data_IF_886818573560
#
_entry.id   IF_886818573560
#
_cell.length_a   1.000
_cell.length_b   1.000
_cell.length_c   1.000
_cell.angle_alpha   90.00
_cell.angle_beta   90.00
_cell.angle_gamma   90.00
#
_symmetry.space_group_name_H-M   'P 1'
#
loop_
_entity.id
_entity.type
_entity.pdbx_description
1 polymer ?
#
# COMPACT_ATOMS: atom_id res chain seq x y z
N UNK A 1 29.17 -2.17 30.21
CA UNK A 1 28.47 -3.39 30.78
C UNK A 1 27.04 -2.11 30.47
N UNK A 2 26.61 -1.83 29.76
CA UNK A 2 24.97 -1.40 28.97
C UNK A 2 24.15 -2.45 29.44
N UNK A 3 22.58 -1.85 30.87
CA UNK A 3 21.87 -2.90 31.19
C UNK A 3 21.09 -3.57 30.30
N UNK A 4 21.12 -4.50 30.43
CA UNK A 4 20.26 -5.67 29.48
C UNK A 4 18.41 -5.95 30.10
N UNK A 5 18.20 -5.38 31.07
CA UNK A 5 16.85 -5.01 32.01
C UNK A 5 16.04 -3.83 31.28
N UNK A 6 16.18 -3.25 30.11
CA UNK A 6 15.53 -2.25 29.49
C UNK A 6 14.88 -2.58 27.84
N UNK A 7 15.19 -3.49 27.06
CA UNK A 7 14.94 -4.24 26.07
C UNK A 7 13.43 -5.45 25.90
N UNK A 8 12.85 -5.00 25.01
CA UNK A 8 12.32 -6.24 25.05
C UNK A 8 11.96 -6.82 23.65
N UNK A 9 12.00 -7.73 23.13
CA UNK A 9 11.61 -8.05 21.80
C UNK A 9 10.33 -8.81 21.36
N UNK A 10 9.85 -8.29 19.92
CA UNK A 10 8.24 -8.24 20.02
C UNK A 10 8.21 -8.06 18.76
N UNK A 11 7.45 -8.98 18.27
CA UNK A 11 6.86 -9.86 16.64
C UNK A 11 6.29 -7.91 16.22
N UNK A 12 6.61 -8.20 15.33
CA UNK A 12 5.79 -7.15 14.13
C UNK A 12 4.90 -6.84 13.74
N UNK A 13 3.67 -6.20 14.20
CA UNK A 13 2.00 -6.83 13.47
C UNK A 13 1.60 -5.65 12.52
N UNK A 14 0.68 -5.56 12.28
CA UNK A 14 0.06 -4.49 11.13
C UNK A 14 -0.80 -3.36 11.97
N UNK A 15 -0.54 -2.14 11.93
CA UNK A 15 -0.87 -1.31 12.32
C UNK A 15 -2.45 -1.40 12.48
N UNK A 16 -3.27 -0.39 12.99
CA UNK A 16 -4.72 -0.03 12.75
C UNK A 16 -4.43 1.04 12.13
N UNK A 17 -6.11 1.05 10.92
CA UNK A 17 -5.95 2.32 10.24
C UNK A 17 -5.80 3.51 10.90
N UNK A 18 -6.59 3.65 12.07
CA UNK A 18 -6.61 5.12 12.46
C UNK A 18 -4.82 5.81 13.39
N UNK A 19 -4.27 4.85 13.12
CA UNK A 19 -2.68 4.95 13.79
C UNK A 19 -1.88 5.20 12.76
N UNK A 20 -1.81 4.71 11.56
CA UNK A 20 -0.76 4.89 10.10
C UNK A 20 -1.01 6.05 9.96
N UNK A 21 0.49 6.53 10.03
CA UNK A 21 1.65 7.90 9.43
C UNK A 21 1.39 9.05 10.83
N UNK A 22 0.93 8.43 11.65
CA UNK A 22 1.20 9.42 13.04
C UNK A 22 2.30 8.99 14.39
N UNK A 23 2.98 7.75 13.46
CA UNK A 23 4.25 7.75 13.54
C UNK A 23 3.59 7.06 15.25
N UNK A 24 2.79 6.30 15.57
CA UNK A 24 2.46 5.20 16.50
C UNK A 24 2.66 3.93 16.75
N UNK A 25 3.27 3.44 17.61
CA UNK A 25 3.34 2.48 18.23
C UNK A 25 2.65 1.35 19.39
N UNK A 26 2.00 0.16 18.92
CA UNK A 26 1.21 -0.10 20.21
C UNK A 26 1.70 -1.11 20.66
N UNK A 27 1.80 -1.24 21.87
CA UNK A 27 2.77 -2.27 22.63
C UNK A 27 2.20 -2.47 24.01
N UNK A 28 1.97 -3.98 24.60
CA UNK A 28 1.51 -3.99 26.01
C UNK A 28 2.12 -3.52 26.75
N UNK A 29 1.12 -2.74 27.95
CA UNK A 29 1.63 -2.57 29.35
C UNK A 29 1.96 -3.41 29.80
N UNK A 30 2.00 -4.57 29.40
CA UNK A 30 2.12 -6.51 30.97
C UNK A 30 3.87 -6.41 30.20
N UNK A 31 4.34 -5.81 29.32
CA UNK A 31 5.49 -6.71 28.80
C UNK A 31 6.95 -5.70 29.50
N UNK A 32 6.66 -5.13 30.57
CA UNK A 32 7.56 -5.26 31.61
C UNK A 32 8.37 -3.81 31.29
N UNK A 33 7.79 -3.11 30.03
CA UNK A 33 8.80 -1.56 29.88
C UNK A 33 7.87 -0.75 30.70
N UNK A 34 8.09 0.13 31.25
CA UNK A 34 7.20 1.08 32.21
C UNK A 34 6.58 2.08 31.27
N UNK A 35 6.24 2.23 30.28
CA UNK A 35 5.28 3.53 29.28
C UNK A 35 4.35 3.87 29.78
N UNK A 36 3.92 5.30 29.33
CA UNK A 36 3.12 5.92 29.56
C UNK A 36 3.00 6.44 28.26
N UNK A 37 1.49 6.41 27.41
CA UNK A 37 1.18 6.66 26.33
C UNK A 37 1.75 8.32 26.30
N UNK A 38 2.16 8.08 24.95
CA UNK A 38 2.88 9.47 24.77
C UNK A 38 4.75 9.40 24.82
N UNK A 39 5.00 8.18 25.79
CA UNK A 39 6.48 8.32 25.57
C UNK A 39 6.90 7.84 24.22
N UNK A 40 8.56 8.38 24.29
CA UNK A 40 8.87 7.92 23.03
C UNK A 40 9.49 6.12 23.00
N UNK A 41 9.90 5.30 22.17
CA UNK A 41 10.42 3.85 22.09
C UNK A 41 11.28 4.32 20.59
N UNK A 42 12.25 3.65 20.87
CA UNK A 42 13.18 3.43 19.71
C UNK A 42 12.79 1.94 19.48
N UNK A 43 12.43 2.07 17.97
CA UNK A 43 12.69 0.46 17.67
C UNK A 43 13.80 0.39 16.64
N UNK A 44 14.12 -0.76 16.88
CA UNK A 44 15.41 -1.52 16.29
C UNK A 44 15.36 -2.65 15.96
N UNK A 45 15.43 -2.67 14.41
CA UNK A 45 15.48 -3.74 13.37
C UNK A 45 17.09 -4.68 13.75
N UNK A 46 17.41 -5.35 12.23
CA UNK A 46 18.70 -6.08 11.97
C UNK A 46 19.89 -4.70 11.69
N UNK A 47 19.51 -4.05 10.62
CA UNK A 47 20.76 -3.32 10.36
C UNK A 47 20.20 -1.39 10.68
N UNK A 48 18.73 -0.99 11.32
CA UNK A 48 18.29 0.53 11.53
C UNK A 48 17.91 0.20 12.74
N UNK A 49 17.74 1.90 13.04
CA UNK A 49 16.94 1.78 13.95
C UNK A 49 15.94 3.24 13.67
N UNK A 50 14.80 3.50 14.27
CA UNK A 50 13.64 4.66 14.27
C UNK A 50 13.05 4.61 15.27
N UNK A 51 12.34 5.76 15.45
CA UNK A 51 11.36 6.12 16.83
C UNK A 51 10.10 6.11 16.12
N UNK A 52 9.34 6.11 17.47
CA UNK A 52 7.69 5.99 17.39
C UNK A 52 7.36 6.60 18.46
N UNK A 53 6.21 6.76 18.53
CA UNK A 53 5.46 7.50 20.03
C UNK A 53 4.80 5.92 20.48
N UNK A 54 5.02 6.10 21.60
CA UNK A 54 4.24 4.54 22.28
C UNK A 54 2.47 4.86 22.89
N UNK A 55 1.98 4.09 22.58
CA UNK A 55 0.58 4.11 22.88
C UNK A 55 0.02 2.70 23.29
N UNK A 56 -1.21 2.64 23.90
CA UNK A 56 -1.79 1.38 24.56
C UNK A 56 -2.24 0.46 23.61
N UNK A 57 -1.41 -1.04 23.48
CA UNK A 57 -2.49 -2.12 23.12
C UNK A 57 -3.82 -2.16 23.14
N UNK A 58 -4.70 -3.23 21.87
CA UNK A 58 -5.68 -3.56 22.43
C UNK A 58 -5.83 -4.51 23.41
N UNK A 59 -6.96 -4.15 24.33
CA UNK A 59 -7.26 -5.54 25.77
C UNK A 59 -7.19 -6.75 24.58
N UNK A 60 -7.30 -7.04 23.23
CA UNK A 60 -7.18 -8.46 22.81
C UNK A 60 -5.60 -9.09 22.81
N UNK A 61 -4.86 -7.79 22.58
CA UNK A 61 -2.97 -7.93 22.05
C UNK A 61 -2.35 -7.74 23.33
N UNK A 62 -3.34 -7.90 24.29
CA UNK A 62 -2.58 -7.33 25.72
C UNK A 62 -1.86 -8.60 26.46
N UNK A 63 -1.69 -9.67 26.19
CA UNK A 63 -0.69 -10.93 26.46
C UNK A 63 0.17 -11.50 25.04
N UNK A 64 -0.01 -10.80 24.13
CA UNK A 64 0.46 -11.07 22.96
C UNK A 64 2.16 -10.43 22.45
N UNK A 65 2.96 -11.25 22.43
CA UNK A 65 4.54 -10.76 22.00
C UNK A 65 4.22 -9.94 20.86
N UNK A 66 3.69 -8.69 20.81
CA UNK A 66 3.44 -7.94 19.53
C UNK A 66 3.59 -6.55 19.49
N UNK A 67 3.95 -5.83 18.82
CA UNK A 67 4.14 -4.73 18.55
C UNK A 67 3.34 -3.92 16.94
N UNK A 68 2.28 -3.40 17.33
CA UNK A 68 1.60 -2.56 16.03
C UNK A 68 2.38 -1.49 15.79
N UNK A 69 2.98 -1.55 14.44
CA UNK A 69 3.26 -0.11 14.01
C UNK A 69 2.89 -0.05 12.86
N UNK A 70 2.90 1.24 11.64
CA UNK A 70 2.68 1.08 10.41
C UNK A 70 3.78 0.88 9.74
N UNK A 71 3.86 1.15 7.96
CA UNK A 71 4.55 0.32 6.89
C UNK A 71 5.78 1.47 7.17
N UNK A 72 5.60 3.19 7.56
CA UNK A 72 6.54 3.98 7.36
C UNK A 72 7.42 3.82 8.50
N UNK A 73 6.90 3.30 9.62
CA UNK A 73 7.68 2.53 10.57
C UNK A 73 8.71 1.82 10.71
N UNK A 74 8.27 0.71 9.81
CA UNK A 74 8.46 -0.49 9.26
C UNK A 74 9.73 -0.28 8.59
N UNK A 75 9.55 0.23 7.34
CA UNK A 75 10.72 0.28 6.54
C UNK A 75 11.58 1.65 7.23
N UNK A 76 11.41 2.31 7.88
CA UNK A 76 12.57 2.84 8.19
C UNK A 76 13.60 2.31 9.28
N UNK A 77 12.78 1.37 9.84
CA UNK A 77 13.69 0.36 11.08
C UNK A 77 14.13 -0.98 9.81
N UNK A 78 13.47 -1.47 8.87
CA UNK A 78 14.09 -2.03 8.16
C UNK A 78 13.45 -3.42 8.48
N UNK A 79 12.79 -3.52 8.54
CA UNK A 79 11.81 -5.05 9.19
C UNK A 79 10.45 -5.17 8.64
N UNK A 80 10.00 -6.16 8.41
CA UNK A 80 8.52 -6.90 7.43
C UNK A 80 8.02 -7.09 8.57
N UNK A 81 6.36 -7.36 8.48
CA UNK A 81 5.54 -8.19 9.21
C UNK A 81 6.17 -9.39 9.64
N UNK A 82 5.60 -9.73 10.90
CA UNK A 82 6.05 -10.73 11.41
C UNK A 82 7.81 -11.16 12.17
N UNK A 83 8.37 -10.08 11.48
CA UNK A 83 10.06 -10.31 12.02
C UNK A 83 9.89 -9.70 13.57
N UNK A 84 10.89 -9.95 13.79
CA UNK A 84 11.16 -9.59 15.35
C UNK A 84 12.10 -8.12 15.71
N UNK A 85 11.76 -6.96 16.70
CA UNK A 85 12.34 -5.93 16.64
C UNK A 85 12.63 -5.86 18.06
N UNK A 86 14.08 -5.17 18.55
CA UNK A 86 14.44 -4.92 20.01
C UNK A 86 13.41 -3.59 20.01
N UNK A 87 12.50 -3.23 20.95
CA UNK A 87 12.75 -2.49 21.62
C UNK A 87 12.84 -1.94 23.09
N UNK A 88 13.33 -0.77 23.10
CA UNK A 88 13.44 0.31 24.51
C UNK A 88 13.07 1.62 24.78
N UNK A 89 12.80 2.25 25.80
CA UNK A 89 12.51 3.03 26.31
C UNK A 89 13.36 4.16 25.80
N UNK A 90 13.51 5.52 25.44
CA UNK A 90 13.98 6.68 24.80
C UNK A 90 13.29 8.00 25.01
N UNK A 91 14.36 9.02 26.13
CA UNK A 91 14.03 10.15 26.41
C UNK A 91 14.68 10.97 24.79
N UNK A 92 13.60 11.27 24.47
CA UNK A 92 14.32 12.01 23.12
C UNK A 92 14.28 13.82 23.33
N UNK A 93 15.66 13.77 23.16
CA UNK A 93 16.29 15.37 22.97
C UNK A 93 15.42 16.66 21.90
N UNK A 94 15.12 17.40 22.49
CA UNK A 94 14.77 18.37 22.00
C UNK A 94 15.24 18.62 20.63
N UNK A 95 14.74 18.90 18.88
CA UNK A 95 15.05 19.12 17.92
C UNK A 95 14.83 20.86 18.10
N UNK A 96 16.64 20.95 18.07
CA UNK A 96 16.66 22.71 17.53
C UNK A 96 16.61 22.83 15.73
N UNK A 97 17.21 22.56 15.34
CA UNK A 97 17.30 22.11 13.72
C UNK A 97 16.95 20.95 12.87
N UNK A 98 16.24 20.75 11.93
CA UNK A 98 15.56 20.01 11.14
C UNK A 98 15.45 20.05 9.86
N UNK A 99 16.74 19.34 8.90
CA UNK A 99 16.63 19.42 7.56
C UNK A 99 15.84 18.47 7.20
N UNK A 100 14.69 18.45 5.87
CA UNK A 100 14.39 17.75 5.59
C UNK A 100 13.99 17.61 3.72
N UNK A 101 14.10 16.88 2.83
CA UNK A 101 13.65 16.80 1.37
C UNK A 101 13.07 15.95 1.02
N UNK A 102 12.19 16.40 -0.16
CA UNK A 102 10.92 15.60 -0.94
C UNK A 102 11.78 14.63 -1.17
N UNK A 103 11.07 13.16 -1.51
CA UNK A 103 11.24 11.84 -1.89
C UNK A 103 10.59 12.24 -3.21
N UNK A 104 10.94 11.85 -4.55
CA UNK A 104 10.49 12.08 -5.66
C UNK A 104 11.02 11.18 -6.55
N UNK A 105 10.30 10.30 -7.59
CA UNK A 105 11.01 10.31 -8.80
C UNK A 105 11.35 11.13 -9.63
N UNK A 106 12.60 10.81 -10.50
CA UNK A 106 13.21 11.83 -11.45
C UNK A 106 13.60 12.98 -10.37
N UNK A 107 14.26 13.06 -9.33
CA UNK A 107 14.68 13.97 -8.69
C UNK A 107 14.18 15.81 -8.92
N UNK A 108 12.84 15.86 -9.57
CA UNK A 108 12.66 17.04 -9.95
C UNK A 108 12.54 18.37 -8.46
N UNK A 109 12.96 19.17 -9.04
CA UNK A 109 12.82 20.74 -7.86
C UNK A 109 11.36 20.58 -7.66
N UNK A 110 10.86 20.72 -6.25
CA UNK A 110 9.69 20.99 -5.97
C UNK A 110 9.71 22.16 -5.21
N UNK A 111 9.14 23.39 -5.70
CA UNK A 111 9.39 24.66 -4.99
C UNK A 111 8.37 25.07 -4.33
N UNK A 112 8.42 24.73 -2.54
CA UNK A 112 7.31 25.03 -1.49
C UNK A 112 7.28 26.46 -1.96
N UNK A 113 6.09 27.11 -1.57
CA UNK A 113 5.13 28.36 -1.20
C UNK A 113 5.68 28.48 0.16
N UNK A 114 6.20 30.21 0.24
CA UNK A 114 6.45 30.57 1.51
C UNK A 114 5.58 30.44 2.63
N UNK A 115 5.87 29.83 4.00
CA UNK A 115 5.16 29.62 5.27
C UNK A 115 4.81 27.95 5.23
N UNK A 116 5.26 27.11 3.97
CA UNK A 116 5.41 25.54 3.89
C UNK A 116 6.19 25.33 5.46
N UNK A 117 6.99 25.83 6.18
CA UNK A 117 7.67 24.94 7.05
C UNK A 117 6.48 25.53 8.32
N UNK A 118 5.84 26.47 8.98
CA UNK A 118 5.01 26.39 9.65
C UNK A 118 4.40 25.47 9.30
N UNK A 119 3.98 24.84 8.61
CA UNK A 119 2.88 23.72 8.17
C UNK A 119 3.14 22.61 8.76
N UNK A 120 4.77 22.47 7.78
CA UNK A 120 5.61 21.29 8.43
C UNK A 120 5.81 21.06 10.41
N UNK A 121 5.30 22.26 10.79
CA UNK A 121 6.00 22.21 12.25
C UNK A 121 5.35 21.70 13.28
N UNK A 122 3.81 22.05 12.63
CA UNK A 122 2.59 21.93 13.10
C UNK A 122 2.05 20.53 12.73
N UNK A 123 2.51 20.20 11.98
CA UNK A 123 2.19 18.70 11.45
C UNK A 123 2.82 17.43 12.01
N UNK A 124 4.34 18.07 12.29
CA UNK A 124 5.55 17.06 12.76
C UNK A 124 5.99 17.20 14.21
N UNK A 125 5.02 18.55 14.82
CA UNK A 125 4.99 18.88 16.55
C UNK A 125 4.79 17.46 17.26
N UNK A 126 5.56 17.33 18.62
CA UNK A 126 5.28 16.31 19.16
C UNK A 126 5.86 14.49 18.54
N UNK A 127 6.49 14.34 17.22
CA UNK A 127 6.56 13.79 16.71
C UNK A 127 8.01 13.03 17.16
N UNK A 128 8.35 12.05 17.00
CA UNK A 128 10.11 11.77 17.14
C UNK A 128 10.20 11.47 15.83
N UNK A 129 11.84 12.07 15.31
CA UNK A 129 12.66 12.31 14.11
C UNK A 129 13.82 11.54 14.38
N UNK A 130 14.16 10.71 13.55
CA UNK A 130 15.67 10.43 13.42
C UNK A 130 16.07 10.65 11.82
N UNK A 131 17.67 11.33 12.14
CA UNK A 131 18.18 11.42 10.70
C UNK A 131 18.31 9.80 9.66
N UNK A 132 18.09 9.93 8.57
CA UNK A 132 17.85 8.82 7.83
C UNK A 132 16.29 8.16 7.58
N UNK A 133 15.35 8.87 8.54
CA UNK A 133 14.07 8.53 8.27
C UNK A 133 13.02 9.02 7.12
N UNK A 134 11.87 8.34 6.52
CA UNK A 134 11.44 8.78 6.02
C UNK A 134 9.90 9.07 6.77
N UNK A 135 9.16 10.09 6.44
CA UNK A 135 8.49 11.04 7.05
C UNK A 135 7.41 11.38 6.54
N UNK A 136 6.52 11.39 6.83
CA UNK A 136 4.92 12.09 6.06
C UNK A 136 4.86 13.24 7.19
N UNK A 137 4.22 14.36 6.42
CA UNK A 137 3.39 15.69 7.25
C UNK A 137 1.80 15.15 6.50
N UNK A 138 1.40 15.56 7.42
CA UNK A 138 0.44 15.20 7.41
C UNK A 138 -0.30 16.56 6.90
N UNK A 139 -1.75 16.00 5.79
CA UNK A 139 -2.04 17.61 4.70
C UNK A 139 -1.13 17.79 4.23
N UNK A 140 0.40 17.63 3.87
CA UNK A 140 1.15 17.53 2.69
C UNK A 140 0.82 16.60 1.42
N UNK A 141 -0.12 16.94 0.94
CA UNK A 141 -0.57 15.32 -0.03
C UNK A 141 -0.03 16.41 -1.59
N UNK A 142 0.29 15.62 -2.53
CA UNK A 142 0.72 16.20 -4.17
C UNK A 142 0.28 15.12 -4.50
N UNK A 143 -0.84 15.75 -5.85
CA UNK A 143 -1.87 15.13 -6.56
C UNK A 143 -2.99 13.68 -5.49
N UNK A 144 -3.04 14.08 -4.84
CA UNK A 144 -3.95 13.16 -3.89
C UNK A 144 -2.98 12.18 -3.41
N UNK A 145 -1.47 11.77 -3.33
CA UNK A 145 -0.71 10.88 -2.51
C UNK A 145 -0.28 11.91 -1.48
N UNK A 146 0.23 10.81 -0.62
CA UNK A 146 1.19 11.76 0.49
C UNK A 146 2.41 12.15 0.16
N UNK A 147 3.18 13.12 0.16
CA UNK A 147 4.41 13.14 -0.21
C UNK A 147 5.58 12.94 0.78
N UNK A 148 6.46 11.86 0.88
CA UNK A 148 7.17 11.49 1.72
C UNK A 148 8.57 12.48 1.59
N UNK A 149 8.86 12.70 2.61
CA UNK A 149 10.17 13.16 3.37
C UNK A 149 11.04 12.51 3.82
N UNK A 150 12.55 12.65 3.20
CA UNK A 150 13.63 12.19 3.70
C UNK A 150 14.20 13.20 5.21
N UNK A 151 14.40 12.63 6.23
CA UNK A 151 14.90 13.59 7.08
C UNK A 151 16.41 13.29 7.29
N UNK A 152 17.09 14.42 6.58
CA UNK A 152 18.62 14.43 5.69
C UNK A 152 19.54 14.71 7.07
N UNK A 153 19.01 15.71 8.03
CA UNK A 153 19.72 15.89 9.05
C UNK A 153 19.32 16.58 10.55
N UNK A 154 19.43 16.10 11.32
CA UNK A 154 18.75 16.53 13.00
C UNK A 154 19.88 17.07 13.27
N UNK A 155 19.67 18.02 14.46
CA UNK A 155 20.16 18.71 15.24
C UNK A 155 19.42 18.88 16.83
N UNK A 156 19.98 18.27 18.16
CA UNK A 156 21.44 17.16 18.06
C UNK A 156 21.13 15.91 16.93
N UNK A 157 22.01 15.43 16.68
CA UNK A 157 22.22 13.73 16.29
C UNK A 157 21.45 12.76 17.38
N UNK A 158 21.06 12.03 16.32
CA UNK A 158 20.35 10.97 17.37
C UNK A 158 18.40 11.26 17.06
N UNK A 159 17.87 10.03 18.33
CA UNK A 159 16.57 10.42 18.20
C UNK A 159 15.61 11.86 18.82
N UNK A 160 15.63 12.68 18.27
CA UNK A 160 14.52 14.28 18.81
C UNK A 160 13.34 14.33 18.06
N UNK A 161 12.79 14.94 19.14
CA UNK A 161 11.47 15.38 19.19
C UNK A 161 11.58 16.86 18.33
N UNK A 162 11.05 16.82 17.71
CA UNK A 162 10.06 18.32 16.91
C UNK A 162 9.17 18.99 17.97
N UNK A 163 9.45 20.42 18.14
CA UNK A 163 8.86 21.35 18.86
C UNK A 163 8.34 22.69 18.30
N UNK A 164 7.35 23.20 18.91
CA UNK A 164 7.17 24.96 18.21
C UNK A 164 8.36 25.47 18.18
N UNK A 165 9.68 24.82 18.41
CA UNK A 165 10.62 25.95 18.37
C UNK A 165 11.83 25.24 17.94
N UNK A 166 11.57 24.26 16.77
CA UNK A 166 12.13 23.17 16.19
C UNK A 166 12.38 24.73 14.85
N UNK A 167 13.48 25.06 14.50
CA UNK A 167 13.79 25.28 13.04
C UNK A 167 13.42 24.37 11.83
N UNK A 168 12.79 24.39 11.34
CA UNK A 168 12.63 23.42 10.03
C UNK A 168 13.12 23.94 8.82
N UNK A 169 14.01 23.66 8.11
CA UNK A 169 14.02 23.52 6.92
C UNK A 169 14.24 22.43 5.85
N UNK A 170 13.02 22.91 4.60
CA UNK A 170 12.84 22.11 3.58
C UNK A 170 13.77 22.43 2.41
N UNK A 171 14.44 21.68 1.49
CA UNK A 171 14.91 21.47 0.67
C UNK A 171 14.29 21.23 -0.90
N UNK A 172 14.50 22.19 -1.65
CA UNK A 172 13.94 22.18 -2.93
C UNK A 172 14.48 20.86 -3.68
N UNK A 173 15.81 20.59 -3.25
CA UNK A 173 16.24 19.12 -4.50
C UNK A 173 15.82 17.93 -3.35
N UNK A 174 14.80 17.65 -4.23
CA UNK A 174 14.41 16.03 -4.30
C UNK A 174 15.77 14.70 -4.00
N UNK A 175 15.70 14.17 -3.19
CA UNK A 175 16.56 12.43 -2.91
C UNK A 175 15.75 11.71 -3.87
N UNK A 176 16.98 10.85 -4.56
CA UNK A 176 16.06 9.97 -5.26
C UNK A 176 15.86 8.91 -4.41
N UNK A 177 15.05 8.16 -4.52
CA UNK A 177 14.19 6.78 -3.39
C UNK A 177 15.45 5.59 -3.09
N UNK A 178 16.28 5.77 -3.96
CA UNK A 178 17.24 4.67 -3.72
C UNK A 178 18.33 5.28 -2.59
N UNK A 179 18.51 6.51 -2.46
CA UNK A 179 19.65 7.05 -1.54
C UNK A 179 18.89 6.90 -0.27
N UNK A 180 17.59 6.76 0.05
CA UNK A 180 16.68 6.66 1.40
C UNK A 180 16.01 5.02 1.78
N UNK A 181 16.60 4.51 1.30
CA UNK A 181 16.68 2.95 1.62
C UNK A 181 14.95 2.35 0.92
N UNK A 182 15.52 0.72 0.03
CA UNK A 182 14.37 0.65 -0.71
C UNK A 182 12.98 1.29 -1.32
N UNK A 183 12.19 1.45 -2.08
CA UNK A 183 11.36 1.81 -2.75
C UNK A 183 10.11 2.57 -2.38
N UNK A 184 9.54 3.45 -2.97
CA UNK A 184 7.86 3.74 -3.14
C UNK A 184 7.31 1.97 -3.14
N UNK A 185 6.42 2.00 -2.40
CA UNK A 185 5.58 0.45 -2.62
C UNK A 185 4.16 0.49 -1.73
N UNK A 186 3.26 0.00 -1.87
CA UNK A 186 1.99 -0.02 -1.44
C UNK A 186 2.19 -1.01 -0.25
N UNK A 187 1.15 -0.37 1.21
CA UNK A 187 1.86 -1.66 2.59
C UNK A 187 0.60 -2.32 2.29
N UNK A 188 0.34 -3.20 3.13
CA UNK A 188 -0.78 -3.99 3.63
C UNK A 188 -1.99 -2.88 3.96
N UNK A 189 -1.56 -1.75 4.70
CA UNK A 189 -2.48 -0.75 5.33
C UNK A 189 -2.99 0.09 4.23
N UNK A 190 -2.27 -0.24 3.16
CA UNK A 190 -2.88 0.69 1.66
C UNK A 190 -3.81 0.10 0.76
N UNK A 191 -4.24 -1.51 1.38
CA UNK A 191 -5.09 -2.00 1.01
C UNK A 191 -6.55 -2.11 2.29
N UNK A 192 -7.47 -1.82 2.09
CA UNK A 192 -8.83 -2.39 2.65
C UNK A 192 -9.76 -3.40 1.76
N UNK A 193 -10.74 -3.94 2.86
CA UNK A 193 -11.61 -4.40 2.79
C UNK A 193 -11.54 -6.38 2.16
N UNK A 194 -10.36 -6.76 2.53
CA UNK A 194 -9.58 -7.55 2.03
C UNK A 194 -9.30 -8.66 3.18
N UNK A 195 -9.95 -8.34 4.04
CA UNK A 195 -9.03 -9.24 5.58
C UNK A 195 -8.72 -10.89 5.27
N UNK A 196 -9.86 -11.33 4.71
CA UNK A 196 -9.62 -12.94 4.82
C UNK A 196 -8.93 -13.44 3.73
N UNK A 197 -8.99 -12.66 2.54
CA UNK A 197 -7.93 -13.26 1.22
C UNK A 197 -6.83 -12.29 1.21
N UNK A 198 -6.33 -11.21 2.12
CA UNK A 198 -5.22 -11.18 2.19
C UNK A 198 -4.50 -12.35 3.21
N UNK A 199 -4.98 -12.67 4.09
CA UNK A 199 -4.18 -13.55 5.24
C UNK A 199 -3.75 -14.81 4.15
N UNK A 200 -4.51 -15.32 2.85
CA UNK A 200 -4.76 -16.52 2.44
C UNK A 200 -3.07 -16.36 1.33
N UNK A 201 -3.28 -14.68 1.01
CA UNK A 201 -2.24 -14.47 -0.21
C UNK A 201 -1.01 -14.10 0.84
N UNK A 202 -1.17 -13.76 2.25
CA UNK A 202 0.04 -14.04 3.20
C UNK A 202 0.82 -15.73 3.35
N UNK A 203 0.04 -16.58 3.22
CA UNK A 203 0.11 -17.73 3.78
C UNK A 203 1.01 -18.57 2.34
N UNK A 204 0.15 -18.19 1.72
CA UNK A 204 0.71 -18.46 -0.10
C UNK A 204 1.59 -17.91 -0.53
N UNK A 205 2.17 -16.76 0.05
CA UNK A 205 2.94 -16.06 -0.71
C UNK A 205 4.02 -15.45 -0.39
N UNK A 206 3.76 -15.29 0.88
CA UNK A 206 5.10 -14.42 2.04
C UNK A 206 5.54 -15.56 2.50
N UNK A 207 4.74 -16.16 3.15
CA UNK A 207 5.13 -17.94 3.97
C UNK A 207 6.26 -18.06 3.20
N UNK A 208 6.15 -18.92 1.79
CA UNK A 208 7.24 -19.72 1.39
C UNK A 208 8.45 -18.76 0.75
N UNK A 209 8.38 -17.90 0.58
CA UNK A 209 9.51 -16.80 0.28
C UNK A 209 10.27 -16.11 1.49
N UNK A 210 9.66 -15.90 2.72
CA UNK A 210 10.81 -15.59 4.03
C UNK A 210 11.00 -16.64 5.08
N UNK A 211 10.09 -17.89 4.76
CA UNK A 211 10.23 -19.04 5.77
C UNK A 211 10.35 -19.99 5.24
N UNK A 212 11.17 -20.65 4.23
CA UNK A 212 11.37 -21.67 3.06
C UNK A 212 11.75 -22.84 3.75
N UNK A 213 12.39 -22.89 5.31
CA UNK A 213 12.88 -24.04 5.94
C UNK A 213 11.22 -24.98 6.06
N UNK A 214 10.36 -24.03 6.34
CA UNK A 214 9.06 -24.92 7.41
C UNK A 214 8.55 -25.71 6.03
N UNK A 215 8.58 -25.02 4.83
CA UNK A 215 8.03 -26.13 3.81
C UNK A 215 9.13 -27.25 3.28
N UNK A 216 10.51 -27.24 3.41
CA UNK A 216 11.23 -28.23 3.78
C UNK A 216 11.18 -29.00 4.89
N UNK A 217 11.13 -28.59 5.90
CA UNK A 217 10.87 -29.83 7.08
C UNK A 217 9.21 -30.34 6.88
N UNK A 218 8.36 -29.90 6.59
CA UNK A 218 7.09 -30.62 6.09
C UNK A 218 7.24 -31.54 5.30
N UNK A 219 8.11 -31.41 4.10
CA UNK A 219 8.52 -32.38 2.99
C UNK A 219 7.12 -31.79 1.95
N UNK A 220 6.96 -30.05 2.34
CA UNK A 220 5.65 -30.03 1.39
C UNK A 220 6.34 -29.08 0.14
N UNK A 221 5.77 -29.34 -0.94
CA UNK A 221 6.21 -28.49 -2.01
C UNK A 221 5.43 -26.66 -1.70
N UNK A 222 6.11 -25.83 -1.40
CA UNK A 222 5.48 -24.36 -1.94
C UNK A 222 4.53 -24.26 -2.98
N UNK A 223 3.20 -23.43 -2.63
CA UNK A 223 2.60 -23.23 -4.07
C UNK A 223 3.17 -22.33 -4.98
N UNK A 224 3.64 -22.39 -6.46
CA UNK A 224 4.20 -21.90 -7.60
C UNK A 224 3.59 -20.79 -8.06
N UNK A 225 2.35 -21.02 -8.04
CA UNK A 225 1.03 -20.01 -8.80
C UNK A 225 0.21 -19.79 -7.95
N UNK A 226 -0.33 -18.81 -7.91
CA UNK A 226 -1.70 -17.86 -7.55
C UNK A 226 -2.54 -17.15 -8.19
N UNK A 227 -3.81 -17.90 -8.87
CA UNK A 227 -4.52 -16.58 -9.32
C UNK A 227 -5.16 -15.99 -8.64
N UNK A 228 -5.23 -14.33 -8.78
CA UNK A 228 -6.22 -13.83 -8.16
C UNK A 228 -7.44 -13.55 -9.55
N UNK A 229 -8.50 -13.30 -9.10
CA UNK A 229 -9.85 -13.46 -9.55
C UNK A 229 -10.52 -12.32 -9.12
N UNK A 230 -11.37 -11.75 -9.76
CA UNK A 230 -13.07 -11.19 -9.26
C UNK A 230 -13.29 -9.91 -10.14
N UNK A 231 -14.21 -8.84 -9.96
CA UNK A 231 -14.36 -7.87 -10.67
C UNK A 231 -13.20 -6.87 -11.30
N UNK A 232 -13.16 -6.11 -12.16
CA UNK A 232 -12.52 -4.94 -12.02
C UNK A 232 -12.82 -4.00 -10.99
N UNK A 233 -11.20 -3.43 -10.24
CA UNK A 233 -11.21 -2.18 -9.65
C UNK A 233 -11.18 -2.78 -7.92
N UNK A 234 -10.97 -3.79 -7.77
CA UNK A 234 -11.06 -4.75 -6.60
C UNK A 234 -9.57 -4.88 -6.15
N UNK A 235 -8.54 -4.15 -6.59
CA UNK A 235 -7.44 -4.24 -5.84
C UNK A 235 -6.30 -4.95 -5.83
N UNK A 236 -6.65 -6.38 -7.18
CA UNK A 236 -6.07 -7.09 -7.49
C UNK A 236 -4.48 -6.99 -7.47
N UNK A 237 -4.00 -5.68 -8.51
CA UNK A 237 -2.62 -5.19 -8.49
C UNK A 237 -2.25 -4.53 -7.58
N UNK A 238 -3.08 -4.10 -6.81
CA UNK A 238 -2.20 -3.53 -5.60
C UNK A 238 -1.73 -4.44 -4.21
N UNK A 239 -2.61 -5.50 -4.13
CA UNK A 239 -2.28 -6.70 -3.34
C UNK A 239 -1.21 -7.12 -3.71
N UNK A 240 -1.22 -7.35 -5.25
CA UNK A 240 0.25 -7.84 -5.06
C UNK A 240 1.85 -6.98 -5.28
N UNK A 241 1.61 -6.07 -5.71
CA UNK A 241 2.27 -4.38 -4.94
C UNK A 241 3.02 -4.85 -3.63
N UNK A 242 1.60 -4.81 -2.52
CA UNK A 242 1.64 -4.55 -1.49
C UNK A 242 2.60 -5.97 -0.51
N UNK A 243 2.07 -7.40 -1.12
CA UNK A 243 2.84 -8.23 -0.91
C UNK A 243 4.54 -8.41 -1.26
N UNK A 244 4.55 -7.50 -2.27
CA UNK A 244 6.42 -7.69 -2.89
C UNK A 244 6.77 -6.66 -1.95
N UNK A 245 6.67 -5.91 -1.61
CA UNK A 245 6.87 -4.50 -0.42
C UNK A 245 6.96 -5.46 0.60
N UNK A 246 6.07 -5.98 1.20
CA UNK A 246 6.23 -6.76 2.41
C UNK A 246 7.25 -7.87 2.42
N UNK A 247 7.52 -8.53 1.43
CA UNK A 247 8.88 -9.68 1.33
C UNK A 247 9.98 -9.10 0.89
N UNK A 248 10.34 -7.81 0.59
CA UNK A 248 11.39 -7.17 0.09
C UNK A 248 11.60 -7.98 -1.24
N UNK A 249 10.92 -8.75 -2.02
CA UNK A 249 11.01 -9.47 -3.01
C UNK A 249 11.39 -8.76 -4.14
N UNK A 250 11.96 -8.96 -5.07
CA UNK A 250 11.76 -8.47 -6.50
C UNK A 250 10.69 -8.44 -6.80
N UNK A 251 9.76 -7.66 -7.77
CA UNK A 251 8.86 -7.77 -8.40
C UNK A 251 8.65 -6.93 -9.68
N UNK A 252 8.45 -8.18 -10.44
CA UNK A 252 8.18 -8.05 -12.05
C UNK A 252 7.02 -7.66 -12.38
N UNK A 253 6.50 -6.67 -13.05
CA UNK A 253 5.03 -6.37 -13.51
C UNK A 253 4.89 -7.08 -14.81
N UNK A 254 4.35 -7.63 -15.10
CA UNK A 254 3.43 -7.57 -16.87
C UNK A 254 2.06 -7.39 -16.88
N UNK A 255 2.05 -6.44 -17.81
CA UNK A 255 0.35 -6.36 -18.90
C UNK A 255 0.09 -7.58 -19.65
N UNK A 256 -0.62 -8.50 -19.52
CA UNK A 256 -0.88 -9.35 -20.88
C UNK A 256 -0.55 -8.92 -22.40
N UNK A 257 -1.77 -7.63 -22.49
CA UNK A 257 -1.77 -7.17 -23.70
C UNK A 257 -0.14 -6.55 -24.40
N UNK A 258 0.69 -6.30 -23.40
CA UNK A 258 1.84 -5.47 -23.90
C UNK A 258 2.64 -6.85 -24.38
N UNK A 259 2.21 -8.07 -24.08
CA UNK A 259 3.09 -9.47 -24.50
C UNK A 259 2.53 -9.39 -25.72
N UNK A 260 1.74 -9.12 -26.12
CA UNK A 260 1.28 -9.62 -27.64
C UNK A 260 1.75 -8.79 -28.76
N UNK A 261 3.03 -9.34 -29.27
CA UNK A 261 3.60 -8.55 -30.46
C UNK A 261 3.40 -9.02 -31.74
N UNK A 262 3.05 -8.19 -32.69
CA UNK A 262 2.75 -9.01 -33.85
C UNK A 262 3.59 -9.27 -34.82
N UNK A 263 4.88 -9.42 -34.10
CA UNK A 263 6.34 -9.99 -34.64
C UNK A 263 6.77 -11.69 -34.29
N UNK A 264 6.98 -12.25 -35.27
CA UNK A 264 7.24 -13.98 -34.91
C UNK A 264 8.61 -13.97 -33.70
N UNK A 265 7.74 -14.80 -32.63
CA UNK A 265 8.80 -15.07 -31.63
C UNK A 265 9.00 -14.22 -30.77
N UNK A 266 8.85 -12.32 -30.52
CA UNK A 266 8.88 -11.86 -29.99
C UNK A 266 8.27 -12.05 -28.28
N UNK A 267 6.81 -12.33 -28.46
CA UNK A 267 6.37 -12.63 -27.16
C UNK A 267 6.55 -13.79 -26.39
N UNK A 268 6.99 -14.45 -27.40
CA UNK A 268 7.54 -16.39 -26.64
C UNK A 268 9.07 -15.70 -26.06
N UNK A 269 9.93 -15.13 -26.44
CA UNK A 269 11.31 -14.47 -26.48
C UNK A 269 10.93 -13.83 -25.14
N UNK A 270 10.19 -12.72 -24.64
CA UNK A 270 10.40 -11.72 -23.45
C UNK A 270 9.41 -12.17 -22.24
N UNK A 271 8.73 -13.69 -22.83
CA UNK A 271 8.32 -13.73 -21.49
C UNK A 271 9.40 -14.90 -20.97
N UNK A 272 10.38 -15.60 -21.87
CA UNK A 272 11.43 -16.09 -21.29
C UNK A 272 12.55 -15.17 -20.51
N UNK A 273 12.72 -14.51 -21.12
CA UNK A 273 13.81 -13.59 -20.26
C UNK A 273 13.25 -12.26 -19.02
N UNK A 274 11.92 -12.47 -19.04
CA UNK A 274 11.18 -12.09 -18.14
C UNK A 274 11.37 -13.31 -16.49
N UNK A 275 10.78 -14.49 -16.84
CA UNK A 275 11.28 -15.48 -16.36
C UNK A 275 12.62 -15.56 -14.96
N UNK A 276 13.37 -15.40 -16.71
CA UNK A 276 15.20 -15.74 -16.00
C UNK A 276 15.35 -14.54 -15.51
N UNK A 277 14.94 -12.74 -15.68
CA UNK A 277 15.52 -12.05 -14.63
C UNK A 277 15.00 -12.58 -13.32
N UNK A 278 13.50 -12.99 -13.45
CA UNK A 278 12.78 -12.95 -11.74
C UNK A 278 13.66 -14.19 -11.27
N UNK A 279 14.50 -15.05 -12.09
CA UNK A 279 14.71 -16.36 -11.36
C UNK A 279 16.30 -15.85 -10.85
N UNK A 280 17.26 -15.25 -11.45
CA UNK A 280 18.33 -14.10 -11.07
C UNK A 280 18.50 -13.50 -9.57
N UNK A 281 16.71 -12.96 -9.84
CA UNK A 281 17.30 -11.71 -8.66
C UNK A 281 16.21 -12.50 -7.51
N UNK A 282 15.94 -13.74 -7.50
CA UNK A 282 15.26 -14.10 -6.45
C UNK A 282 15.80 -14.06 -4.94
N UNK A 283 14.98 -13.71 -3.70
CA UNK A 283 13.13 -14.36 -4.49
C UNK A 283 12.70 -12.95 -4.43
N UNK A 284 11.74 -13.55 -5.99
CA UNK A 284 11.05 -12.59 -6.78
C UNK A 284 9.65 -13.21 -7.00
N UNK A 285 8.62 -12.36 -7.32
CA UNK A 285 7.12 -12.33 -7.37
C UNK A 285 7.24 -11.80 -9.38
N UNK A 286 6.67 -12.53 -9.79
CA UNK A 286 6.05 -11.90 -11.45
C UNK A 286 4.22 -11.98 -11.50
N UNK A 287 4.40 -10.47 -11.43
CA UNK A 287 2.79 -10.49 -11.91
C UNK A 287 2.15 -10.35 -13.02
N UNK A 288 1.82 -11.21 -13.38
CA UNK A 288 0.92 -11.09 -14.68
C UNK A 288 -0.47 -10.63 -14.75
N UNK A 289 -0.54 -9.19 -15.35
CA UNK A 289 -2.36 -8.84 -15.17
C UNK A 289 -3.01 -9.05 -16.45
N UNK A 290 -4.04 -9.23 -16.66
CA UNK A 290 -5.02 -9.48 -17.66
C UNK A 290 -4.84 -10.61 -18.04
N UNK A 291 -3.77 -11.54 -17.51
CA UNK A 291 -3.34 -13.15 -17.83
C UNK A 291 -4.82 -13.95 -18.90
N UNK A 292 -5.65 -13.58 -18.92
CA UNK A 292 -7.10 -13.79 -19.99
C UNK A 292 -6.27 -13.71 -20.95
N UNK A 293 -5.94 -12.50 -21.32
CA UNK A 293 -5.60 -12.14 -22.60
C UNK A 293 -4.51 -12.64 -23.39
N UNK A 294 -3.23 -13.23 -22.40
CA UNK A 294 -2.54 -14.16 -23.07
C UNK A 294 -2.63 -15.50 -23.32
N UNK A 295 -3.59 -15.99 -22.08
CA UNK A 295 -3.99 -17.49 -22.13
C UNK A 295 -5.28 -17.38 -22.14
N UNK A 296 -6.46 -17.34 -23.10
CA UNK A 296 -7.44 -17.67 -23.16
C UNK A 296 -7.84 -18.95 -23.63
N UNK A 297 -8.89 -19.35 -23.23
CA UNK A 297 -9.21 -20.72 -24.00
C UNK A 297 -9.20 -21.05 -25.33
N UNK A 298 -8.18 -22.24 -25.77
CA UNK A 298 -7.72 -22.72 -27.13
C UNK A 298 -8.96 -23.02 -27.94
N UNK A 299 -10.24 -23.10 -27.46
CA UNK A 299 -11.19 -22.92 -28.72
C UNK A 299 -11.56 -21.40 -28.74
N UNK A 300 -11.47 -20.68 -28.01
CA UNK A 300 -11.90 -19.12 -28.72
C UNK A 300 -10.54 -18.80 -29.14
N UNK A 301 -9.17 -18.97 -29.64
CA UNK A 301 -8.21 -18.93 -30.16
C UNK A 301 -8.29 -18.86 -31.82
N UNK A 302 -8.19 -17.93 -32.39
CA UNK A 302 -7.99 -18.03 -34.17
C UNK A 302 -6.56 -17.80 -34.14
N UNK A 303 -5.65 -17.24 -33.43
CA UNK A 303 -4.66 -16.85 -33.84
C UNK A 303 -3.03 -18.18 -33.67
N UNK A 304 -2.25 -18.56 -34.41
CA UNK A 304 -1.61 -19.24 -34.05
C UNK A 304 -0.48 -18.86 -33.45
N UNK A 305 -0.19 -17.05 -33.05
CA UNK A 305 0.61 -16.55 -31.98
C UNK A 305 0.02 -16.83 -30.63
N UNK A 306 -1.26 -16.70 -30.42
CA UNK A 306 -1.47 -16.95 -28.93
C UNK A 306 -1.61 -18.13 -28.81
N UNK A 307 -1.71 -19.29 -29.70
CA UNK A 307 -1.82 -20.83 -29.10
C UNK A 307 -0.58 -20.87 -28.41
N UNK A 308 0.98 -20.39 -29.18
CA UNK A 308 2.19 -20.68 -28.92
C UNK A 308 2.57 -19.82 -27.28
N UNK A 309 1.90 -18.47 -27.46
CA UNK A 309 2.29 -17.85 -26.28
C UNK A 309 1.60 -18.82 -25.11
N UNK A 310 0.35 -19.27 -25.14
CA UNK A 310 -0.02 -20.40 -24.41
C UNK A 310 0.55 -21.06 -23.93
N UNK A 311 1.15 -22.22 -24.97
CA UNK A 311 2.09 -23.05 -24.81
C UNK A 311 3.32 -23.00 -24.11
N UNK A 312 4.26 -21.98 -24.20
CA UNK A 312 5.28 -20.99 -23.70
C UNK A 312 4.84 -20.98 -22.54
N UNK A 313 3.74 -20.15 -22.03
CA UNK A 313 3.47 -20.15 -20.59
C UNK A 313 3.38 -21.01 -19.72
N UNK A 314 2.77 -22.16 -20.37
CA UNK A 314 2.56 -23.90 -19.67
C UNK A 314 4.10 -24.14 -19.52
N UNK A 315 4.81 -24.02 -20.19
CA UNK A 315 6.24 -24.87 -20.62
C UNK A 315 7.25 -23.98 -19.19
N UNK A 316 7.01 -22.77 -18.84
CA UNK A 316 7.41 -21.68 -18.42
C UNK A 316 7.04 -22.22 -16.91
N UNK A 317 5.85 -22.33 -16.26
CA UNK A 317 5.07 -22.73 -15.41
C UNK A 317 5.61 -23.92 -14.92
N UNK A 318 5.45 -25.02 -15.52
CA UNK A 318 6.12 -26.66 -15.31
C UNK A 318 8.06 -26.42 -15.57
N UNK A 319 8.15 -25.46 -16.25
CA UNK A 319 9.90 -25.56 -15.67
C UNK A 319 10.53 -24.91 -14.80
N UNK A 320 9.68 -24.27 -13.43
CA UNK A 320 9.75 -23.92 -12.19
C UNK A 320 10.19 -24.70 -11.39
N UNK A 321 10.56 -26.31 -11.67
CA UNK A 321 11.19 -27.89 -11.20
C UNK A 321 12.69 -26.72 -10.86
N UNK A 322 12.99 -25.81 -9.95
CA UNK A 322 14.31 -26.08 -9.85
C UNK A 322 14.35 -23.79 -10.21
N UNK A 323 13.43 -23.36 -9.85
CA UNK A 323 13.24 -22.14 -9.54
C UNK A 323 13.30 -21.51 -8.00
N UNK A 324 13.77 -21.74 -7.45
CA UNK A 324 13.53 -21.91 -5.82
C UNK A 324 13.90 -20.68 -5.43
N UNK A 325 12.24 -20.22 -4.98
CA UNK A 325 11.90 -18.70 -4.50
C UNK A 325 11.11 -17.93 -5.30
N UNK A 326 10.69 -18.51 -6.48
CA UNK A 326 9.86 -17.51 -7.37
C UNK A 326 8.38 -17.77 -7.43
N UNK A 327 7.83 -17.17 -6.76
CA UNK A 327 6.13 -17.33 -7.02
C UNK A 327 5.47 -16.15 -8.48
N UNK A 328 4.86 -16.72 -9.11
CA UNK A 328 4.27 -16.20 -10.08
C UNK A 328 2.09 -15.91 -9.58
N UNK A 329 1.91 -14.74 -9.85
CA UNK A 329 0.58 -14.02 -9.38
C UNK A 329 0.12 -13.84 -10.41
N UNK A 330 -1.15 -14.85 -11.29
CA UNK A 330 -1.82 -13.76 -12.12
C UNK A 330 -3.39 -13.42 -11.79
N UNK A 331 -3.63 -12.27 -12.56
CA UNK A 331 -4.92 -11.48 -12.06
C UNK A 331 -5.47 -11.63 -13.36
N UNK A 332 -7.08 -12.02 -12.91
CA UNK A 332 -8.40 -11.97 -14.42
C UNK A 332 -9.39 -11.46 -13.36
N UNK A 333 -10.03 -10.69 -14.56
CA UNK A 333 -11.22 -10.52 -13.92
C UNK A 333 -12.37 -11.35 -14.83
N UNK A 334 -11.72 -12.58 -15.63
CA UNK A 334 -12.37 -13.58 -16.53
C UNK A 334 -12.18 -14.72 -16.11
N UNK A 335 -12.41 -15.04 -14.76
CA UNK A 335 -11.80 -16.48 -14.96
C UNK A 335 -12.03 -17.71 -15.88
N UNK A 336 -13.26 -17.83 -16.52
CA UNK A 336 -13.73 -18.59 -17.30
C UNK A 336 -13.06 -18.71 -19.05
N UNK A 337 -12.82 -17.41 -19.14
CA UNK A 337 -11.74 -16.90 -19.99
C UNK A 337 -10.66 -17.67 -20.44
N UNK A 338 -9.90 -18.39 -19.19
CA UNK A 338 -8.85 -18.74 -18.87
C UNK A 338 -8.28 -20.19 -19.68
N UNK A 339 -7.16 -20.22 -19.89
CA UNK A 339 -6.79 -22.11 -20.31
C UNK A 339 -7.25 -22.61 -19.04
N UNK A 340 -8.04 -23.91 -18.44
CA UNK A 340 -7.65 -24.83 -17.52
C UNK A 340 -6.96 -25.34 -17.82
N UNK A 341 -5.95 -25.68 -18.67
CA UNK A 341 -4.63 -25.98 -18.51
C UNK A 341 -3.75 -25.38 -17.23
N UNK A 342 -3.86 -24.06 -17.67
CA UNK A 342 -2.85 -23.45 -16.64
C UNK A 342 -3.17 -23.24 -15.04
N UNK A 343 -4.95 -23.95 -14.79
CA UNK A 343 -5.03 -24.08 -13.19
C UNK A 343 -4.91 -25.33 -13.02
N UNK A 344 -4.22 -25.89 -12.99
CA UNK A 344 -3.74 -27.82 -12.81
C UNK A 344 -3.21 -27.48 -11.69
N UNK A 345 -2.66 -28.26 -10.90
CA UNK A 345 -1.62 -28.10 -9.73
C UNK A 345 -0.17 -28.66 -10.38
N UNK A 346 0.33 -27.67 -9.66
CA UNK A 346 1.71 -27.43 -10.22
C UNK A 346 1.76 -26.08 -10.90
N UNK A 347 1.15 -25.40 -11.65
CA UNK A 347 1.12 -24.23 -11.76
C UNK A 347 0.55 -23.05 -11.45
N UNK A 348 -1.14 -22.79 -11.64
CA UNK A 348 -1.78 -22.12 -11.14
C UNK A 348 -2.72 -22.70 -9.90
N UNK A 349 -2.36 -23.19 -8.85
CA UNK A 349 -2.57 -24.70 -7.94
C UNK A 349 -3.49 -23.78 -6.90
N UNK A 350 -3.25 -22.40 -6.45
CA UNK A 350 -3.93 -21.67 -5.70
C UNK A 350 -4.67 -20.41 -6.62
N UNK A 351 -6.10 -20.59 -5.97
CA UNK A 351 -6.94 -19.53 -6.83
C UNK A 351 -7.53 -18.85 -5.44
N UNK A 352 -7.75 -17.68 -5.53
CA UNK A 352 -8.00 -16.30 -4.46
C UNK A 352 -8.93 -15.38 -5.31
N UNK A 353 -10.13 -15.44 -4.74
CA UNK A 353 -11.44 -14.70 -5.14
C UNK A 353 -11.29 -13.18 -4.23
N UNK A 354 -11.23 -12.41 -5.10
CA UNK A 354 -10.73 -11.10 -4.62
C UNK A 354 -12.36 -10.20 -5.12
N UNK A 355 -13.39 -10.24 -4.51
CA UNK A 355 -15.00 -10.00 -4.44
C UNK A 355 -15.19 -8.40 -4.27
N UNK A 356 -16.11 -8.09 -4.38
CA UNK A 356 -16.99 -6.67 -3.65
C UNK A 356 -17.15 -6.27 -2.15
N UNK A 357 -16.16 -5.54 -1.21
CA UNK A 357 -16.09 -5.46 -0.57
C UNK A 357 -17.52 -5.18 0.13
N UNK A 358 -17.48 -5.72 1.22
CA UNK A 358 -18.83 -5.58 2.43
C UNK A 358 -18.99 -3.86 2.83
N UNK A 359 -19.90 -3.65 3.66
CA UNK A 359 -20.00 -2.47 4.27
C UNK A 359 -18.36 -2.57 5.02
N UNK A 360 -17.79 -3.48 6.19
CA UNK A 360 -17.13 -2.92 7.08
C UNK A 360 -15.49 -2.40 6.26
N UNK A 361 -15.63 -3.43 5.18
CA UNK A 361 -14.45 -3.41 3.98
C UNK A 361 -14.74 -2.20 2.96
N UNK A 362 -15.47 -1.79 2.54
CA UNK A 362 -15.89 -0.19 2.25
C UNK A 362 -15.37 0.64 3.04
N UNK A 363 -15.65 0.62 4.44
CA UNK A 363 -15.28 1.48 5.62
C UNK A 363 -13.84 1.82 5.54
N UNK A 364 -13.45 0.32 5.58
CA UNK A 364 -11.94 0.54 5.92
C UNK A 364 -11.27 0.92 4.06
N UNK A 365 -11.22 1.01 2.90
CA UNK A 365 -11.37 1.58 1.77
C UNK A 365 -11.25 3.08 1.79
N UNK A 366 -12.33 3.10 2.55
CA UNK A 366 -12.67 5.12 2.57
C UNK A 366 -11.75 5.38 3.72
N UNK A 367 -11.90 5.18 4.54
CA UNK A 367 -10.15 5.11 5.61
C UNK A 367 -9.37 5.38 4.89
N UNK A 368 -8.74 4.38 4.04
CA UNK A 368 -7.56 4.72 3.45
C UNK A 368 -7.23 5.88 2.45
N UNK A 369 -8.64 6.28 1.76
CA UNK A 369 -8.38 6.42 0.84
C UNK A 369 -8.77 8.59 1.20
N UNK A 370 -9.22 8.85 2.69
CA UNK A 370 -9.43 9.83 3.35
C UNK A 370 -8.53 9.97 4.39
N UNK A 371 -7.56 9.26 4.86
CA UNK A 371 -6.54 9.56 6.05
C UNK A 371 -5.86 10.81 5.76
N UNK A 372 -5.73 10.58 4.03
CA UNK A 372 -4.43 12.10 3.91
C UNK A 372 -5.45 13.71 3.73
N UNK A 373 -6.66 13.26 3.68
CA UNK A 373 -7.32 14.43 3.06
C UNK A 373 -7.97 15.35 4.32
N UNK A 374 -7.66 16.53 4.24
CA UNK A 374 -8.72 17.47 5.26
C UNK A 374 -10.24 17.16 4.93
N UNK A 375 -10.57 16.41 6.02
CA UNK A 375 -12.28 16.56 6.03
C UNK A 375 -12.54 17.65 7.20
N UNK A 376 -14.23 18.03 6.58
CA UNK A 376 -14.71 18.54 7.64
C UNK A 376 -15.62 18.02 8.84
N UNK A 377 -15.68 18.57 10.21
CA UNK A 377 -16.42 17.75 11.08
C UNK A 377 -17.70 17.41 10.36
N UNK A 378 -17.99 17.83 9.32
CA UNK A 378 -19.79 17.35 8.91
C UNK A 378 -19.69 16.42 8.51
N UNK A 379 -18.52 15.76 8.24
CA UNK A 379 -18.64 13.98 7.36
C UNK A 379 -18.89 12.94 8.08
N UNK A 380 -19.74 12.40 7.22
CA UNK A 380 -20.85 11.31 8.06
C UNK A 380 -20.46 9.92 7.11
N UNK A 381 -19.43 9.16 7.84
CA UNK A 381 -19.08 8.33 6.45
C UNK A 381 -20.33 6.98 6.45
N UNK A 382 -21.41 7.07 7.98
CA UNK A 382 -22.42 6.22 8.09
C UNK A 382 -23.25 6.58 6.24
N UNK A 383 -23.32 7.27 5.83
CA UNK A 383 -23.91 8.10 5.55
C UNK A 383 -23.33 7.49 3.89
N UNK A 384 -21.89 7.52 3.69
CA UNK A 384 -21.54 7.12 2.39
C UNK A 384 -21.59 5.54 2.56
N UNK A 385 -21.33 4.94 3.59
CA UNK A 385 -21.50 3.89 3.27
C UNK A 385 -22.57 3.01 3.10
N UNK A 386 -23.81 3.80 3.84
CA UNK A 386 -25.20 3.85 3.21
C UNK A 386 -25.72 3.55 1.48
N UNK A 387 -24.73 4.59 0.96
CA UNK A 387 -25.08 4.79 -0.44
C UNK A 387 -24.41 4.14 -1.42
N UNK A 388 -23.18 3.14 -1.25
CA UNK A 388 -22.43 3.04 -2.00
C UNK A 388 -22.21 1.47 -2.23
N UNK A 389 -23.57 1.18 -2.35
CA UNK A 389 -23.66 -0.52 -2.42
C UNK A 389 -23.00 -0.96 -3.36
N UNK A 390 -22.28 -2.42 -3.15
CA UNK A 390 -21.67 -2.53 -4.80
C UNK A 390 -20.35 -1.71 -5.42
N UNK A 391 -19.93 -0.77 -4.96
CA UNK A 391 -18.83 -0.22 -5.22
C UNK A 391 -18.06 -0.82 -4.79
N UNK A 392 -16.62 -0.91 -5.80
CA UNK A 392 -15.53 -1.23 -5.35
C UNK A 392 -14.57 -0.46 -5.10
N UNK A 393 -13.09 -1.24 -4.48
CA UNK A 393 -12.11 -0.04 -4.04
C UNK A 393 -11.88 1.17 -5.01
N UNK A 394 -12.07 1.36 -6.92
CA UNK A 394 -12.03 2.29 -7.66
C UNK A 394 -13.14 3.14 -7.32
N UNK A 395 -14.04 2.57 -7.40
CA UNK A 395 -15.40 3.55 -7.52
C UNK A 395 -15.10 4.36 -6.19
N UNK A 396 -14.91 3.75 -5.19
CA UNK A 396 -14.36 4.50 -3.84
C UNK A 396 -13.70 5.60 -3.76
N UNK A 397 -12.32 5.16 -4.81
CA UNK A 397 -11.18 6.22 -4.75
C UNK A 397 -11.72 7.17 -5.67
N UNK A 398 -12.23 6.82 -6.95
CA UNK A 398 -13.41 8.01 -7.69
C UNK A 398 -14.02 8.73 -6.79
N UNK A 399 -14.76 8.36 -6.08
CA UNK A 399 -15.62 9.09 -5.04
C UNK A 399 -14.62 10.02 -4.17
N UNK A 400 -13.87 9.61 -3.58
CA UNK A 400 -13.08 10.31 -3.25
C UNK A 400 -12.17 11.40 -3.90
N UNK A 401 -11.75 10.97 -4.58
CA UNK A 401 -11.10 12.10 -5.96
C UNK A 401 -12.34 13.23 -6.18
N UNK A 402 -13.52 12.74 -6.42
CA UNK A 402 -14.75 13.52 -7.24
C UNK A 402 -14.94 15.00 -5.87
N UNK A 403 -14.98 14.01 -4.83
CA UNK A 403 -15.88 15.05 -3.69
C UNK A 403 -14.28 16.05 -3.48
N UNK A 404 -12.83 15.51 -3.41
CA UNK A 404 -11.80 16.64 -3.42
C UNK A 404 -11.94 17.31 -4.61
N UNK A 405 -11.96 16.85 -5.71
CA UNK A 405 -12.31 18.55 -7.36
C UNK A 405 -13.50 19.24 -6.75
N UNK A 406 -14.67 18.89 -6.55
CA UNK A 406 -16.00 19.64 -6.03
C UNK A 406 -15.22 20.75 -5.00
N UNK A 407 -14.38 20.19 -3.89
CA UNK A 407 -14.12 20.71 -2.95
C UNK A 407 -13.16 21.78 -3.39
N UNK A 408 -12.07 21.55 -4.65
CA UNK A 408 -11.47 22.77 -5.36
C UNK A 408 -12.08 23.77 -5.87
N UNK A 409 -13.21 23.24 -6.57
CA UNK A 409 -14.20 24.13 -7.57
C UNK A 409 -14.71 25.39 -6.14
N UNK A 410 -14.86 25.08 -5.37
CA UNK A 410 -15.60 25.99 -4.19
C UNK A 410 -14.18 27.02 -4.03
N UNK A 411 -13.14 26.38 -3.60
CA UNK A 411 -12.06 27.21 -3.05
C UNK A 411 -10.83 27.94 -5.12
N UNK A 412 -11.36 27.72 -6.13
CA UNK A 412 -10.96 27.97 -7.10
C UNK A 412 -10.90 29.71 -7.50
N UNK A 413 -12.36 30.21 -6.97
CA UNK A 413 -12.42 31.55 -7.23
C UNK A 413 -11.83 32.17 -6.43
N UNK A 414 -11.36 31.98 -5.13
CA UNK A 414 -10.29 32.39 -4.16
C UNK A 414 -8.71 32.60 -4.50
N UNK A 415 -8.49 31.62 -5.88
CA UNK A 415 -6.91 31.15 -6.12
C UNK A 415 -6.78 32.14 -7.14
N UNK A 416 -5.92 32.43 -7.32
CA UNK A 416 -5.27 33.25 -8.60
C UNK A 416 -4.41 32.49 -9.22
N UNK A 417 -4.77 32.35 -10.27
CA UNK A 417 -4.54 30.38 -11.19
C UNK A 417 -2.77 31.71 -11.93
N UNK A 418 -2.58 32.92 -12.13
CA UNK A 418 -1.57 33.74 -12.13
C UNK A 418 -0.42 33.79 -11.47
N UNK A 419 -0.46 33.53 -9.82
CA UNK A 419 0.65 33.55 -9.28
C UNK A 419 1.33 31.98 -8.97
N UNK A 420 2.23 32.25 -8.98
CA UNK A 420 3.28 31.06 -9.16
C UNK A 420 2.70 30.14 -7.41
N UNK A 421 2.50 31.22 -6.42
CA UNK A 421 2.56 30.34 -5.32
C UNK A 421 1.09 30.68 -4.35
N UNK A 422 0.69 29.71 -3.82
CA UNK A 422 -0.88 29.71 -3.37
C UNK A 422 -0.87 30.63 -1.91
N UNK A 423 -1.87 31.56 -1.28
CA UNK A 423 -2.11 32.18 -0.37
C UNK A 423 -1.62 31.42 1.01
N UNK A 424 -0.96 31.10 1.84
CA UNK A 424 -0.97 29.86 2.70
C UNK A 424 -2.84 29.91 3.66
N UNK A 425 -3.12 31.03 3.91
CA UNK A 425 -4.68 31.08 4.69
C UNK A 425 -5.36 30.31 4.38
N UNK A 426 -5.47 30.02 2.30
CA UNK A 426 -6.36 29.81 1.55
C UNK A 426 -6.15 27.65 1.65
N UNK A 427 -5.13 27.65 1.58
CA UNK A 427 -4.43 25.66 2.25
C UNK A 427 -5.09 25.45 3.79
N UNK A 428 -5.01 26.21 4.22
CA UNK A 428 -5.29 26.37 5.57
C UNK A 428 -6.50 25.92 6.06
N UNK A 429 -7.37 26.94 5.11
CA UNK A 429 -9.11 26.44 5.09
C UNK A 429 -9.29 25.66 4.04
N UNK A 430 -8.70 25.15 3.05
CA UNK A 430 -9.43 23.98 2.21
C UNK A 430 -9.52 22.59 2.97
N UNK A 431 -10.97 22.40 3.32
CA UNK A 431 -11.70 21.20 3.58
C UNK A 431 -12.74 21.00 2.42
N UNK A 432 -12.81 19.16 2.54
CA UNK A 432 -13.60 18.53 1.77
C UNK A 432 -14.97 18.27 2.73
N UNK A 433 -16.33 18.80 2.40
CA UNK A 433 -17.51 18.75 3.32
C UNK A 433 -18.63 17.83 2.80
N UNK A 434 -18.86 16.99 3.81
CA UNK A 434 -19.99 16.15 3.73
C UNK A 434 -20.77 16.44 2.05
N UNK A 435 -21.34 17.66 1.71
CA UNK A 435 -22.25 18.08 0.85
C UNK A 435 -21.02 17.83 -0.56
N UNK A 436 -19.64 17.85 -0.87
CA UNK A 436 -19.27 17.14 -1.99
C UNK A 436 -19.06 15.97 -1.85
N UNK A 437 -19.49 15.06 -0.57
CA UNK A 437 -19.74 13.60 -1.31
C UNK A 437 -21.06 13.25 -1.40
N UNK A 438 -22.06 14.18 -1.19
CA UNK A 438 -23.48 13.54 -1.99
C UNK A 438 -23.71 14.27 -2.83
N UNK A 439 -22.86 15.25 -3.25
CA UNK A 439 -22.99 15.47 -5.02
C UNK A 439 -21.99 14.75 -5.76
N UNK A 440 -20.46 14.05 -5.33
CA UNK A 440 -19.88 13.41 -6.16
C UNK A 440 -20.68 11.84 -6.36
N UNK A 441 -21.03 11.60 -5.36
CA UNK A 441 -21.66 10.19 -5.54
C UNK A 441 -22.95 9.99 -6.78
N UNK A 442 -23.35 11.13 -7.46
CA UNK A 442 -24.28 11.32 -8.48
C UNK A 442 -23.98 10.85 -10.10
N UNK A 443 -22.35 11.48 -9.98
CA UNK A 443 -21.72 10.86 -11.23
C UNK A 443 -20.95 10.17 -10.86
N UNK A 444 -21.09 8.97 -10.44
CA UNK A 444 -20.27 7.57 -9.94
C UNK A 444 -21.20 6.60 -10.40
N UNK A 445 -20.73 6.02 -11.46
CA UNK A 445 -21.33 4.57 -12.05
C UNK A 445 -20.83 3.39 -10.85
N UNK A 446 -21.14 2.52 -10.47
CA UNK A 446 -20.49 1.04 -9.94
C UNK A 446 -20.24 0.28 -10.51
N UNK A 447 -18.94 0.22 -10.61
CA UNK A 447 -18.10 -0.93 -11.81
C UNK A 447 -18.84 -2.30 -11.40
N UNK A 448 -19.08 -2.95 -10.27
CA UNK A 448 -19.76 -3.91 -10.15
C UNK A 448 -21.37 -4.17 -10.89
N UNK A 449 -22.04 -3.28 -10.93
CA UNK A 449 -23.09 -2.92 -11.88
C UNK A 449 -23.12 -2.90 -13.63
N UNK A 450 -21.52 -2.37 -13.59
CA UNK A 450 -21.70 -2.22 -15.27
C UNK A 450 -21.64 -3.61 -15.89
N UNK A 451 -21.57 -4.76 -15.39
CA UNK A 451 -21.53 -5.83 -16.12
C UNK A 451 -23.04 -6.68 -16.06
N UNK A 452 -23.90 -6.14 -15.27
CA UNK A 452 -25.36 -6.06 -15.40
C UNK A 452 -26.01 -5.40 -15.97
N UNK A 453 -26.31 -5.42 -17.79
CA UNK A 453 -26.98 -5.29 -17.72
C UNK A 453 -28.51 -5.48 -17.52
N UNK A 454 -29.40 -4.40 -16.35
CA UNK A 454 -30.34 -4.72 -16.48
C UNK A 454 -31.26 -3.70 -16.96
N UNK A 455 -31.88 -4.42 -17.74
CA UNK A 455 -33.04 -4.25 -18.84
C UNK A 455 -33.64 -3.98 -18.40
N UNK A 456 -34.47 -2.67 -17.75
CA UNK A 456 -35.62 -2.29 -17.15
C UNK A 456 -36.42 -2.72 -17.58
N UNK A 457 -37.13 -3.54 -17.52
CA UNK A 457 -38.52 -3.80 -18.26
C UNK A 457 -39.72 -3.00 -18.30
N UNK A 458 -39.49 -2.03 -19.84
CA UNK A 458 -40.78 -1.24 -20.41
C UNK A 458 -42.53 -1.87 -19.65
N UNK A 459 -42.66 -2.99 -19.56
CA UNK A 459 -43.88 -3.25 -19.12
C UNK A 459 -43.91 -3.80 -17.17
N UNK A 460 -44.70 -2.80 -16.95
CA UNK A 460 -44.58 -2.58 -15.65
C UNK A 460 -45.51 -4.12 -14.94
N UNK A 461 -45.89 -4.38 -13.21
CA UNK A 461 -46.76 -5.44 -12.92
C UNK A 461 -47.61 -5.65 -12.95
N UNK A 462 -48.50 -4.54 -13.47
CA UNK A 462 -49.87 -4.16 -14.23
C UNK A 462 -50.15 -4.78 -15.27
N UNK A 463 -49.06 -5.26 -16.14
CA UNK A 463 -49.36 -5.71 -17.57
C UNK A 463 -48.91 -7.35 -17.48
N UNK A 464 -48.66 -7.76 -16.53
CA UNK A 464 -48.02 -9.24 -16.17
C UNK A 464 -49.22 -10.29 -15.52
#
# INVERSE_FOLDING_TARGET
>A
MADKDDTIELRVSKAIPSDVGFGRARISSEMGLALKPGDFVEISGEERSTAAIYWRSRPEDAKMDIIRMDGIIRKNAGVSLGDRVTVRKVEAKTCTKLTISPVMANKQKVKFGPGIEGFAKRGLAKRPVVAGDRIFIPGMTLFAEALPFAVVQTVPKGIVVVTTDTEIVIKDEAVAEEDVGQSEGITYEDVGGIGQQLQKVREMIELPLKHPELFRRLGIDPPKGVLLHGPPGTGKTMIAKAVATETNAHFKSINGPEIISKYYGESEKQLREIFDEAAENAPAIVFIDEIDSICPKREDVTGEVERRVVAQMLTLMDGMHGRDNVVVIGATNRRDALDPALRRPGRFDREIEIGVPDREGRSEIMDVHTRQMPIADDFDIAWVLDNTYGFVGADLAALVREAAMRALRRYLPEIDLEEETLPPEVLEKMEVCMDDFKEAIRDIEPSALREIYVEVPEVGWDEV
#
